data_IF_080233123797
#
_entry.id   IF_080233123797
#
_cell.length_a   1.000
_cell.length_b   1.000
_cell.length_c   1.000
_cell.angle_alpha   90.00
_cell.angle_beta   90.00
_cell.angle_gamma   90.00
#
_symmetry.space_group_name_H-M   'P 1'
#
loop_
_entity.id
_entity.type
_entity.pdbx_description
1 polymer ?
#
# COMPACT_ATOMS: atom_id res chain seq x y z
N UNK A 1 -12.41 -17.10 0.15
CA UNK A 1 -12.82 -15.78 0.49
C UNK A 1 -11.73 -14.91 1.09
N UNK A 2 -11.51 -13.30 0.78
CA UNK A 2 -10.78 -12.96 1.52
C UNK A 2 -12.21 -11.95 2.37
N UNK A 3 -12.57 -12.01 3.15
CA UNK A 3 -13.95 -11.23 3.56
C UNK A 3 -12.91 -10.39 4.58
N UNK A 4 -12.39 -9.38 4.85
CA UNK A 4 -12.36 -8.62 5.37
C UNK A 4 -13.11 -7.41 6.09
N UNK A 5 -13.69 -8.09 7.02
CA UNK A 5 -15.02 -6.88 7.63
C UNK A 5 -14.38 -6.28 8.55
N UNK A 6 -14.47 -4.78 7.97
CA UNK A 6 -13.52 -3.35 9.17
C UNK A 6 -14.88 -2.74 9.62
N UNK A 7 -15.53 -3.29 11.39
CA UNK A 7 -16.28 -2.34 11.87
C UNK A 7 -15.39 -1.64 12.57
N UNK A 8 -15.10 -0.69 12.15
CA UNK A 8 -13.65 0.71 12.93
C UNK A 8 -14.93 1.78 13.31
N UNK A 9 -14.65 2.14 14.96
CA UNK A 9 -15.08 3.21 15.33
C UNK A 9 -13.30 3.57 16.10
N UNK A 10 -12.90 5.13 15.49
CA UNK A 10 -11.62 5.14 16.02
C UNK A 10 -11.77 6.81 16.46
N UNK A 11 -11.15 6.75 18.15
CA UNK A 11 -11.08 8.04 18.65
C UNK A 11 -9.73 8.39 19.30
N UNK A 12 -9.21 9.31 18.27
CA UNK A 12 -7.84 9.79 18.85
C UNK A 12 -8.08 11.06 19.41
N UNK A 13 -7.28 11.34 20.77
CA UNK A 13 -7.32 12.22 21.85
C UNK A 13 -8.59 13.19 21.47
N UNK A 14 -9.98 12.68 22.34
CA UNK A 14 -11.02 13.70 22.48
C UNK A 14 -11.37 13.90 21.14
N UNK A 15 -10.81 13.84 19.61
CA UNK A 15 -11.85 14.12 18.46
C UNK A 15 -11.85 12.93 17.70
N UNK A 16 -13.09 12.58 17.12
CA UNK A 16 -13.24 11.40 16.08
C UNK A 16 -12.85 11.66 15.20
N UNK A 17 -11.51 11.07 14.26
CA UNK A 17 -11.08 11.29 13.46
C UNK A 17 -12.17 10.44 12.34
N UNK A 18 -12.06 9.34 12.72
CA UNK A 18 -12.93 8.39 11.48
C UNK A 18 -14.32 8.62 12.04
N UNK A 19 -14.99 8.60 11.65
CA UNK A 19 -17.26 8.12 12.03
C UNK A 19 -16.94 6.71 11.71
N UNK A 20 -18.01 5.66 12.41
CA UNK A 20 -17.97 4.54 11.91
C UNK A 20 -17.82 3.96 10.64
N UNK A 21 -17.10 3.17 10.61
CA UNK A 21 -16.50 2.74 9.32
C UNK A 21 -16.87 1.08 8.89
N UNK A 22 -17.87 0.68 8.45
CA UNK A 22 -17.97 -0.48 7.81
C UNK A 22 -17.81 -0.85 6.97
N UNK A 23 -16.60 -1.84 6.36
CA UNK A 23 -16.24 -1.99 5.41
C UNK A 23 -15.90 -3.22 5.18
N UNK A 24 -16.11 -4.06 3.90
CA UNK A 24 -15.90 -5.77 3.40
C UNK A 24 -15.22 -5.49 2.27
N UNK A 25 -13.67 -5.70 2.28
CA UNK A 25 -13.22 -5.79 0.89
C UNK A 25 -12.53 -7.40 0.58
N UNK A 26 -13.37 -7.40 -0.61
CA UNK A 26 -13.02 -9.11 -1.72
C UNK A 26 -11.96 -9.08 -2.21
N UNK A 27 -11.35 -9.75 -1.69
CA UNK A 27 -10.55 -10.63 -3.14
C UNK A 27 -10.25 -10.31 -4.59
N UNK A 28 -9.83 -9.33 -5.11
CA UNK A 28 -9.65 -9.14 -6.73
C UNK A 28 -10.48 -7.54 -6.93
N UNK A 29 -11.25 -7.55 -5.13
CA UNK A 29 -11.45 -5.90 -5.47
C UNK A 29 -11.48 -4.82 -5.21
N UNK A 30 -10.27 -4.29 -6.41
CA UNK A 30 -9.64 -3.27 -5.45
C UNK A 30 -10.64 -1.57 -5.30
N UNK A 31 -9.89 -1.18 -4.11
CA UNK A 31 -10.69 0.00 -3.40
C UNK A 31 -9.82 1.27 -3.37
N UNK A 32 -10.97 2.51 -4.04
CA UNK A 32 -10.20 4.15 -4.17
C UNK A 32 -10.54 4.32 -2.59
N UNK A 33 -10.00 4.75 -1.68
CA UNK A 33 -10.81 5.52 -0.15
C UNK A 33 -10.16 6.79 -0.33
N UNK A 34 -11.33 7.90 -1.24
CA UNK A 34 -11.49 9.21 -2.16
C UNK A 34 -11.77 9.78 -0.84
N UNK A 35 -10.69 11.11 -0.27
CA UNK A 35 -11.67 12.38 0.53
C UNK A 35 -10.45 13.28 0.23
N UNK A 36 -10.79 14.45 0.86
CA UNK A 36 -10.08 15.87 1.52
C UNK A 36 -8.84 15.49 2.59
N UNK A 37 -7.91 16.01 1.95
CA UNK A 37 -6.24 15.97 2.73
C UNK A 37 -6.53 16.30 4.42
N UNK A 38 -6.56 15.27 4.92
CA UNK A 38 -6.60 15.10 6.80
C UNK A 38 -7.73 14.34 7.20
N UNK A 39 -8.90 13.94 6.11
CA UNK A 39 -10.20 13.68 6.92
C UNK A 39 -9.66 11.90 7.27
N UNK A 40 -8.52 11.42 7.29
CA UNK A 40 -8.31 10.35 8.01
C UNK A 40 -7.63 8.99 7.22
N UNK A 41 -7.43 9.16 5.85
CA UNK A 41 -7.42 8.13 4.94
C UNK A 41 -5.72 7.75 5.19
N UNK A 42 -5.29 8.03 5.45
CA UNK A 42 -3.97 7.80 5.90
C UNK A 42 -3.94 6.88 7.35
N UNK A 43 -4.99 7.29 8.41
CA UNK A 43 -4.87 6.17 9.61
C UNK A 43 -5.90 5.07 9.06
N UNK A 44 -6.77 5.32 8.31
CA UNK A 44 -7.21 4.08 8.05
C UNK A 44 -6.69 2.90 7.18
N UNK A 45 -5.67 3.28 6.30
CA UNK A 45 -4.49 2.36 6.06
C UNK A 45 -3.53 1.99 7.23
N UNK A 46 -3.19 2.70 8.22
CA UNK A 46 -2.40 2.74 9.10
C UNK A 46 -3.54 1.64 9.95
N UNK A 47 -4.36 1.67 10.12
CA UNK A 47 -5.25 0.43 11.00
C UNK A 47 -5.70 -0.64 10.19
N UNK A 48 -5.98 -0.61 8.65
CA UNK A 48 -6.28 -1.71 8.02
C UNK A 48 -4.72 -2.42 7.89
N UNK A 49 -3.98 -2.02 7.94
CA UNK A 49 -2.55 -2.17 7.92
C UNK A 49 -2.18 -3.13 9.09
N UNK A 50 -2.84 -2.57 10.32
CA UNK A 50 -2.52 -3.05 11.52
C UNK A 50 -1.36 -2.18 12.60
N UNK A 51 -0.42 -1.25 11.50
CA UNK A 51 0.01 0.08 12.31
C UNK A 51 -0.71 0.87 13.11
N UNK A 52 -1.68 0.86 13.46
CA UNK A 52 -2.21 1.65 14.32
C UNK A 52 -3.42 0.63 15.14
N UNK A 53 -3.63 0.37 16.63
CA UNK A 53 -4.54 -0.18 16.97
C UNK A 53 -5.84 0.24 16.77
N UNK A 54 -7.18 0.19 16.87
CA UNK A 54 -8.34 1.07 16.93
C UNK A 54 -8.89 1.41 18.05
N UNK A 55 -9.25 2.38 18.72
CA UNK A 55 -9.72 2.64 19.99
C UNK A 55 -10.68 1.30 20.43
N UNK A 56 -11.60 1.37 19.42
CA UNK A 56 -13.35 0.64 19.63
C UNK A 56 -13.30 0.30 18.12
N UNK A 57 -13.90 -1.37 18.22
CA UNK A 57 -14.44 -1.96 16.71
C UNK A 57 -13.15 -2.94 16.55
N UNK A 58 -13.53 -3.92 16.00
CA UNK A 58 -12.69 -4.68 15.38
C UNK A 58 -11.86 -4.60 13.70
N UNK A 59 -11.23 -5.15 13.66
CA UNK A 59 -10.23 -5.60 12.16
C UNK A 59 -10.13 -7.08 11.78
N UNK A 60 -10.40 -7.59 11.11
CA UNK A 60 -10.02 -8.62 10.36
C UNK A 60 -9.12 -9.15 9.14
N UNK A 61 -8.15 -9.78 9.13
CA UNK A 61 -7.60 -9.90 7.90
C UNK A 61 -7.49 -11.53 7.65
N UNK A 62 -8.77 -12.00 7.14
CA UNK A 62 -9.20 -13.37 6.69
C UNK A 62 -10.02 -13.67 7.70
N UNK A 63 -9.60 -14.80 8.66
CA UNK A 63 -10.14 -15.43 9.49
C UNK A 63 -9.33 -15.02 10.87
N UNK A 64 -8.12 -14.04 10.99
CA UNK A 64 -7.55 -13.68 11.74
C UNK A 64 -8.29 -11.90 12.70
N UNK A 65 -8.34 -12.05 13.73
CA UNK A 65 -8.62 -10.41 14.74
C UNK A 65 -7.98 -10.12 15.31
N UNK A 66 -7.11 -8.62 14.68
CA UNK A 66 -6.11 -8.15 15.00
C UNK A 66 -6.39 -8.08 16.41
N UNK A 67 -7.28 -7.91 17.17
CA UNK A 67 -7.61 -7.83 18.98
C UNK A 67 -6.82 -8.70 19.49
N UNK A 68 -6.89 -10.14 18.70
CA UNK A 68 -6.27 -11.12 19.25
C UNK A 68 -5.11 -11.15 18.91
N UNK A 69 -3.98 -11.10 18.26
CA UNK A 69 -2.48 -11.39 17.69
C UNK A 69 -1.73 -10.18 18.49
N UNK A 70 -0.96 -10.81 18.98
CA UNK A 70 0.41 -10.10 19.64
C UNK A 70 1.23 -9.03 18.35
N UNK A 71 1.97 -7.80 19.26
CA UNK A 71 2.60 -7.38 18.24
C UNK A 71 3.72 -7.67 17.31
N UNK A 72 3.84 -8.87 17.78
CA UNK A 72 4.74 -9.48 16.47
C UNK A 72 4.02 -10.83 15.66
N UNK A 73 3.08 -11.76 15.88
CA UNK A 73 1.98 -11.96 15.34
C UNK A 73 1.45 -10.90 13.80
N UNK A 74 1.03 -9.77 14.19
CA UNK A 74 0.96 -8.66 13.58
C UNK A 74 1.97 -8.43 12.74
N UNK A 75 3.38 -8.12 12.82
CA UNK A 75 4.36 -8.05 12.11
C UNK A 75 4.85 -8.84 11.51
N UNK A 76 4.87 -10.51 11.77
CA UNK A 76 4.35 -11.43 10.73
C UNK A 76 3.29 -11.23 9.51
N UNK A 77 2.38 -11.07 9.93
CA UNK A 77 0.85 -10.91 9.18
C UNK A 77 1.46 -9.88 8.28
N UNK A 78 1.89 -8.57 7.97
CA UNK A 78 1.75 -7.73 7.50
C UNK A 78 2.97 -8.20 6.69
N UNK A 79 4.03 -8.46 7.39
CA UNK A 79 5.26 -8.92 6.77
C UNK A 79 5.18 -9.54 5.28
N UNK A 80 4.09 -10.78 5.42
CA UNK A 80 3.74 -12.04 4.47
C UNK A 80 2.43 -11.69 3.49
N UNK A 81 1.82 -10.29 3.97
CA UNK A 81 0.31 -10.18 3.57
C UNK A 81 0.28 -9.17 2.63
N UNK A 82 0.83 -7.91 3.03
CA UNK A 82 1.00 -6.84 2.74
C UNK A 82 2.03 -6.04 1.39
N UNK A 83 2.20 -5.48 1.16
CA UNK A 83 2.97 -4.23 0.56
C UNK A 83 2.39 -3.01 0.51
N UNK A 84 3.02 -2.01 1.15
CA UNK A 84 3.26 -0.97 1.51
C UNK A 84 3.62 0.08 0.92
N UNK A 85 2.74 0.91 -0.19
CA UNK A 85 3.68 2.79 -0.61
C UNK A 85 2.89 3.48 0.31
N UNK A 86 3.82 4.21 0.72
CA UNK A 86 3.71 5.50 1.46
C UNK A 86 3.96 6.83 0.42
N UNK A 87 3.50 7.78 1.03
CA UNK A 87 3.18 8.90 0.42
C UNK A 87 4.77 9.67 0.40
N UNK A 88 5.67 9.41 1.59
CA UNK A 88 6.93 9.65 1.45
C UNK A 88 7.65 8.36 1.48
N UNK A 89 8.24 8.15 0.22
CA UNK A 89 8.78 6.98 -0.66
C UNK A 89 9.57 6.33 0.63
N UNK A 90 10.01 7.06 1.45
CA UNK A 90 11.01 6.15 2.47
C UNK A 90 12.43 5.53 2.06
N UNK A 91 12.89 5.77 0.87
CA UNK A 91 14.08 5.29 -0.01
C UNK A 91 15.15 5.56 0.95
N UNK A 92 16.02 4.48 1.17
CA UNK A 92 17.73 4.71 2.11
C UNK A 92 18.12 5.65 1.05
N UNK A 93 18.98 6.60 1.13
CA UNK A 93 19.54 7.45 -0.10
C UNK A 93 20.74 6.93 -0.28
N UNK A 94 21.62 6.33 0.42
CA UNK A 94 22.84 5.84 -0.06
C UNK A 94 22.91 4.21 -0.01
N UNK A 95 21.74 3.56 -0.15
CA UNK A 95 21.91 2.36 -0.79
C UNK A 95 21.25 2.38 -2.04
N UNK A 96 21.46 1.31 -3.00
CA UNK A 96 21.24 0.93 -4.43
C UNK A 96 19.69 0.79 -4.33
N UNK A 97 19.16 0.62 -5.76
CA UNK A 97 17.55 0.42 -6.40
C UNK A 97 18.00 -1.42 -5.92
N UNK A 98 18.37 -2.45 -6.10
CA UNK A 98 18.51 -3.34 -5.96
C UNK A 98 18.43 -3.97 -4.11
N UNK A 99 19.06 -3.18 -3.32
CA UNK A 99 19.30 -2.97 -1.92
C UNK A 99 18.24 -2.59 -1.10
N UNK A 100 17.39 -1.39 -1.92
CA UNK A 100 16.31 -0.63 -1.17
C UNK A 100 14.80 -1.81 -1.93
N UNK A 101 14.78 -2.48 -2.52
CA UNK A 101 14.32 -3.14 -2.55
C UNK A 101 14.42 -4.87 -1.92
N UNK A 102 15.55 -5.09 -1.69
CA UNK A 102 15.87 -6.14 -0.71
C UNK A 102 15.61 -5.81 0.83
N UNK A 103 15.25 -5.20 1.23
CA UNK A 103 14.91 -4.49 2.71
C UNK A 103 13.57 -5.08 2.96
N UNK A 104 12.91 -5.29 1.89
CA UNK A 104 11.16 -5.65 2.15
C UNK A 104 11.03 -7.17 1.97
N UNK A 105 12.13 -7.59 1.30
CA UNK A 105 12.22 -9.45 1.00
C UNK A 105 12.14 -9.99 2.27
N UNK A 106 11.32 -10.88 2.51
CA UNK A 106 11.11 -11.76 3.37
C UNK A 106 12.03 -12.79 2.52
N UNK A 107 12.40 -14.23 3.66
CA UNK A 107 13.51 -15.08 3.26
C UNK A 107 12.82 -16.29 2.64
N UNK A 108 11.52 -16.35 2.80
CA UNK A 108 10.50 -17.27 2.56
C UNK A 108 9.88 -17.44 1.00
N UNK A 109 9.79 -16.03 0.23
CA UNK A 109 9.49 -15.40 -1.37
C UNK A 109 10.72 -15.48 -2.15
N UNK A 110 10.72 -16.00 -3.45
CA UNK A 110 11.65 -16.27 -3.82
C UNK A 110 11.52 -14.86 -4.92
N UNK A 111 11.09 -13.92 -5.06
CA UNK A 111 10.60 -13.16 -6.10
C UNK A 111 12.34 -12.27 -6.68
N UNK A 112 11.90 -12.88 -8.05
CA UNK A 112 13.55 -12.12 -9.08
C UNK A 112 13.30 -11.04 -8.40
N UNK A 113 14.72 -10.22 -8.07
CA UNK A 113 14.46 -8.43 -7.99
C UNK A 113 14.89 -8.22 -9.35
N UNK A 114 16.15 -8.90 -10.35
CA UNK A 114 16.06 -8.31 -11.40
C UNK A 114 14.70 -8.14 -12.62
N UNK A 115 14.13 -9.37 -12.36
CA UNK A 115 13.13 -9.17 -13.16
C UNK A 115 11.87 -8.20 -12.89
N UNK A 116 11.49 -8.04 -11.46
CA UNK A 116 10.89 -6.83 -10.98
C UNK A 116 11.33 -5.54 -11.15
N UNK A 117 13.06 -5.19 -11.10
CA UNK A 117 13.38 -4.02 -11.66
C UNK A 117 13.24 -3.68 -12.92
N UNK A 118 13.43 -4.91 -13.78
CA UNK A 118 12.83 -4.68 -15.13
C UNK A 118 11.19 -4.44 -15.53
N UNK A 119 10.98 -5.03 -15.01
CA UNK A 119 9.10 -4.79 -15.12
C UNK A 119 8.43 -3.46 -14.80
N UNK A 120 9.69 -2.77 -14.00
CA UNK A 120 9.13 -0.97 -13.70
C UNK A 120 9.87 -0.17 -14.29
N UNK A 121 10.69 -0.42 -15.02
CA UNK A 121 11.06 0.46 -16.33
C UNK A 121 12.64 0.65 -15.88
N UNK A 122 13.28 -0.04 -14.46
CA UNK A 122 14.87 0.71 -14.49
C UNK A 122 15.40 -0.94 -14.83
N UNK A 123 15.54 -0.96 -16.09
CA UNK A 123 16.17 -2.19 -16.84
C UNK A 123 18.05 -1.67 -16.52
N UNK A 124 19.27 -1.90 -16.54
CA UNK A 124 20.46 -1.96 -15.87
C UNK A 124 20.58 -0.95 -14.78
N UNK A 125 19.56 -0.70 -13.77
CA UNK A 125 19.97 0.76 -13.28
C UNK A 125 19.84 -0.04 -11.38
N UNK A 126 20.19 -1.63 -11.35
CA UNK A 126 20.30 -2.34 -10.43
C UNK A 126 21.18 -1.50 -9.12
N UNK A 127 22.23 -1.14 -9.70
CA UNK A 127 23.55 -0.46 -8.74
C UNK A 127 23.56 0.66 -8.42
N UNK A 128 22.30 1.52 -9.44
CA UNK A 128 21.91 3.26 -8.96
C UNK A 128 21.77 3.52 -7.51
N UNK A 129 22.39 4.54 -6.95
CA UNK A 129 22.22 4.65 -5.82
C UNK A 129 20.83 5.62 -5.44
N UNK A 130 20.41 5.22 -4.48
CA UNK A 130 18.59 5.99 -4.39
C UNK A 130 18.75 7.32 -4.68
N UNK A 131 19.79 8.13 -4.02
CA UNK A 131 19.83 9.84 -3.90
C UNK A 131 20.12 9.95 -5.26
N UNK A 132 20.71 9.43 -6.34
CA UNK A 132 20.63 9.98 -7.95
C UNK A 132 19.27 9.40 -8.48
N UNK A 133 18.31 8.79 -8.14
CA UNK A 133 16.98 8.59 -8.53
C UNK A 133 16.24 10.13 -8.90
N UNK A 134 15.40 10.23 -9.81
CA UNK A 134 14.59 11.04 -10.31
C UNK A 134 13.26 10.72 -9.50
N UNK A 135 12.08 11.96 -9.51
CA UNK A 135 11.10 11.23 -8.79
C UNK A 135 10.09 10.13 -9.04
N UNK A 136 10.17 10.25 -10.60
CA UNK A 136 9.59 8.95 -11.37
C UNK A 136 10.32 7.37 -10.98
N UNK A 137 11.31 7.90 -10.98
CA UNK A 137 12.47 6.34 -10.86
C UNK A 137 12.50 6.25 -9.09
N UNK A 138 12.12 7.01 -8.27
CA UNK A 138 12.39 6.70 -6.93
C UNK A 138 10.66 6.10 -6.62
N UNK A 139 9.91 6.17 -7.19
CA UNK A 139 8.03 6.35 -6.89
C UNK A 139 8.57 4.56 -7.47
N UNK A 140 9.06 4.52 -8.79
CA UNK A 140 9.36 2.86 -9.01
C UNK A 140 9.81 2.07 -8.24
N UNK A 141 10.64 2.42 -7.61
CA UNK A 141 11.75 1.45 -6.66
C UNK A 141 10.62 1.59 -5.40
N UNK A 142 9.80 2.35 -4.65
CA UNK A 142 9.17 2.42 -3.85
C UNK A 142 7.79 1.12 -4.26
N UNK A 143 7.12 1.23 -5.43
CA UNK A 143 6.37 0.38 -5.83
C UNK A 143 6.99 -0.92 -5.56
N UNK A 144 8.22 -1.14 -6.46
CA UNK A 144 8.96 -2.02 -5.96
C UNK A 144 9.28 -3.13 -5.00
N UNK A 145 9.89 -1.98 -3.77
CA UNK A 145 9.89 -2.59 -3.00
C UNK A 145 8.38 -2.80 -2.02
N UNK A 146 7.39 -2.37 -2.32
CA UNK A 146 6.00 -2.49 -1.63
C UNK A 146 5.77 -3.69 -2.35
N UNK A 147 5.84 -4.30 -3.14
CA UNK A 147 5.60 -5.58 -3.90
C UNK A 147 6.52 -6.97 -4.05
N UNK A 148 7.14 -6.32 -3.29
CA UNK A 148 8.58 -7.52 -3.63
C UNK A 148 8.54 -8.98 -2.92
N UNK A 149 7.82 -9.00 -1.59
CA UNK A 149 6.69 -10.20 -1.24
C UNK A 149 5.72 -10.69 -1.84
N UNK A 150 5.69 -10.66 -2.71
CA UNK A 150 4.32 -11.08 -3.42
C UNK A 150 2.94 -10.79 -2.40
N UNK A 151 2.93 -9.75 -2.10
CA UNK A 151 1.93 -9.25 -1.19
C UNK A 151 0.33 -9.97 -1.46
N UNK A 152 -0.85 -10.17 -1.15
CA UNK A 152 -2.10 -10.50 -1.37
C UNK A 152 -2.81 -9.09 -0.85
N UNK A 153 -2.44 -8.15 -0.38
CA UNK A 153 -3.14 -6.57 -0.63
C UNK A 153 -1.85 -5.68 -0.77
N UNK A 154 -1.96 -4.57 -1.58
CA UNK A 154 -1.15 -3.50 -1.70
C UNK A 154 -1.75 -2.18 -1.26
N UNK A 155 -1.24 -1.99 -0.19
CA UNK A 155 -1.70 -0.37 0.49
C UNK A 155 -0.56 0.33 -0.35
N UNK A 156 -1.34 1.67 -1.47
CA UNK A 156 -0.68 2.96 -1.89
C UNK A 156 -1.66 4.07 -0.84
N UNK A 157 -0.62 5.15 -0.50
CA UNK A 157 -0.93 5.95 0.31
C UNK A 157 -0.76 7.35 -0.53
N UNK A 158 -1.73 8.05 -1.42
CA UNK A 158 -1.58 9.44 -1.88
C UNK A 158 -0.49 8.79 -3.12
N UNK A 159 -0.59 7.52 -3.89
CA UNK A 159 0.93 7.45 -4.57
C UNK A 159 1.26 8.39 -5.95
N UNK A 160 -0.17 9.10 -5.60
CA UNK A 160 -0.01 10.56 -7.28
C UNK A 160 -0.01 11.79 -6.90
N UNK A 161 0.28 12.30 -5.51
CA UNK A 161 0.09 13.22 -4.85
C UNK A 161 0.46 14.72 -5.52
N UNK A 162 2.10 14.44 -5.99
CA UNK A 162 3.06 15.11 -6.46
C UNK A 162 3.15 14.92 -7.93
N UNK A 163 2.10 14.56 -8.87
CA UNK A 163 2.10 14.45 -9.94
C UNK A 163 1.28 15.28 -10.71
N UNK A 164 1.40 15.22 -11.78
CA UNK A 164 0.71 15.46 -13.38
C UNK A 164 -0.17 14.63 -13.76
N UNK A 165 -0.80 14.71 -14.35
CA UNK A 165 -2.33 14.21 -15.02
C UNK A 165 -1.53 12.77 -16.00
N UNK A 166 -0.48 13.11 -16.75
CA UNK A 166 0.63 11.94 -17.48
C UNK A 166 0.95 11.02 -16.57
N UNK A 167 2.10 11.77 -15.66
CA UNK A 167 1.96 10.55 -14.84
C UNK A 167 1.78 10.09 -13.62
N UNK A 168 0.42 10.82 -13.28
CA UNK A 168 -0.59 10.24 -12.50
C UNK A 168 -1.41 8.72 -13.29
N UNK A 169 -1.36 9.18 -14.16
CA UNK A 169 -1.50 7.63 -15.28
C UNK A 169 -1.15 6.44 -15.05
N UNK A 170 0.22 6.82 -15.71
CA UNK A 170 1.29 6.06 -15.68
C UNK A 170 1.38 5.38 -14.24
N UNK A 171 1.63 5.76 -12.90
CA UNK A 171 1.42 5.37 -11.89
C UNK A 171 0.45 4.16 -11.77
N UNK A 172 -0.71 4.72 -11.67
CA UNK A 172 -2.16 4.19 -11.55
C UNK A 172 -2.12 2.80 -12.62
N UNK A 173 -1.69 2.65 -13.65
CA UNK A 173 -1.98 1.76 -14.59
C UNK A 173 -0.33 0.56 -14.27
N UNK A 174 0.41 1.56 -13.51
CA UNK A 174 1.65 0.55 -13.06
C UNK A 174 1.20 -0.32 -11.84
N UNK A 175 0.29 0.93 -10.60
CA UNK A 175 -0.16 -0.51 -9.77
C UNK A 175 -1.34 -1.69 -10.53
N UNK A 176 -2.23 -0.87 -11.33
CA UNK A 176 -3.02 -1.99 -11.68
C UNK A 176 -2.33 -3.19 -12.30
N UNK A 177 -1.27 -3.26 -13.31
CA UNK A 177 -0.54 -3.89 -13.69
C UNK A 177 0.70 -4.91 -12.53
N UNK A 178 0.89 -4.25 -11.52
CA UNK A 178 1.43 -5.35 -10.84
C UNK A 178 0.75 -6.13 -9.66
N UNK A 179 -0.41 -5.07 -9.33
CA UNK A 179 -1.57 -5.80 -8.56
C UNK A 179 -2.35 -7.21 -9.46
N UNK A 180 -2.39 -7.48 -10.69
CA UNK A 180 -2.93 -8.20 -11.48
C UNK A 180 -1.73 -9.60 -11.39
N UNK A 181 -0.41 -9.09 -11.67
CA UNK A 181 0.21 -10.19 -11.93
C UNK A 181 0.64 -10.83 -10.59
N UNK A 182 0.72 -10.17 -9.08
CA UNK A 182 0.53 -10.95 -7.99
C UNK A 182 -0.53 -11.02 -7.59
N UNK A 183 -1.69 -11.12 -8.36
CA UNK A 183 -3.09 -11.50 -7.80
C UNK A 183 -3.61 -10.58 -6.51
N UNK A 184 -2.89 -9.58 -6.61
CA UNK A 184 -3.07 -8.54 -4.89
C UNK A 184 -4.19 -7.88 -5.41
N UNK A 185 -5.14 -7.69 -4.20
CA UNK A 185 -5.97 -6.58 -4.13
C UNK A 185 -5.39 -5.33 -3.45
N UNK A 186 -5.63 -4.41 -4.87
CA UNK A 186 -5.21 -3.17 -4.57
C UNK A 186 -6.12 -1.68 -3.89
N UNK A 187 -5.43 -1.26 -2.69
CA UNK A 187 -6.13 -0.17 -1.83
C UNK A 187 -5.43 1.09 -2.08
N UNK A 188 -5.81 2.16 -2.79
CA UNK A 188 -5.28 3.37 -3.04
C UNK A 188 -6.18 4.17 -1.95
N UNK A 189 -5.15 5.52 -1.11
CA UNK A 189 -6.03 6.67 -0.93
C UNK A 189 -5.83 7.81 -1.79
N UNK A 190 -6.64 8.61 -2.17
CA UNK A 190 -6.17 10.00 -2.35
C UNK A 190 -7.13 10.98 -2.42
N UNK A 191 -6.81 12.27 -2.60
CA UNK A 191 -7.51 13.23 -2.54
C UNK A 191 -7.58 13.89 -3.83
N UNK A 192 -7.07 13.14 -4.96
CA UNK A 192 -6.91 13.25 -6.74
C UNK A 192 -8.48 12.98 -7.12
N UNK A 193 -9.34 13.47 -7.36
CA UNK A 193 -10.63 12.41 -8.11
C UNK A 193 -9.92 12.29 -9.99
N UNK A 194 -9.30 12.22 -10.12
CA UNK A 194 -8.95 12.36 -11.42
C UNK A 194 -8.85 10.70 -11.35
N UNK A 195 -8.15 9.64 -10.36
CA UNK A 195 -8.19 8.24 -10.53
C UNK A 195 -9.47 7.77 -10.08
N UNK A 196 -10.71 8.63 -9.71
CA UNK A 196 -12.10 7.81 -9.26
C UNK A 196 -11.92 6.93 -10.55
N UNK A 197 -11.90 6.99 -11.75
CA UNK A 197 -12.29 6.44 -13.10
C UNK A 197 -11.90 4.78 -13.50
N UNK A 198 -10.64 4.71 -12.69
CA UNK A 198 -9.96 3.49 -12.74
C UNK A 198 -10.99 2.44 -11.63
N UNK A 199 -11.50 3.26 -10.68
CA UNK A 199 -11.97 2.22 -9.60
C UNK A 199 -13.51 1.99 -10.13
N UNK A 200 -13.99 0.41 -9.63
CA UNK A 200 -15.18 0.63 -9.67
C UNK A 200 -15.90 0.82 -7.56
N UNK A 201 -15.11 0.35 -7.06
CA UNK A 201 -15.34 0.97 -5.91
C UNK A 201 -14.77 1.44 -4.79
N UNK A 202 -15.26 2.57 -4.27
CA UNK A 202 -15.09 4.04 -3.92
C UNK A 202 -15.64 3.97 -2.28
N UNK A 203 -14.72 4.16 -1.50
CA UNK A 203 -14.96 4.81 -0.12
C UNK A 203 -14.70 6.47 0.16
N UNK A 204 -15.64 7.11 -0.33
CA UNK A 204 -15.90 8.41 0.03
C UNK A 204 -15.48 9.06 1.59
N UNK A 205 -14.52 9.82 1.85
CA UNK A 205 -14.31 10.04 3.30
C UNK A 205 -14.50 11.55 3.49
#
# INVERSE_FOLDING_TARGET
MLNTILNLKFKLKAKSILKKIDLTIEKNKHLLILGSSGCGKTTLINLMTGLLKPSSGEIFFEDKNYSLLSDQELDNLRSENFGLIFQKLHLIKHLNIEQNISLAKNKSHSLNINELINDLGLFGRNKQIAKNLSVGESQRVAIARGIANNPKVIFADEPTSALDELNTKKVIELLFTQAKKTYATLIVSSHDYRIKKYFSNILEM
#
